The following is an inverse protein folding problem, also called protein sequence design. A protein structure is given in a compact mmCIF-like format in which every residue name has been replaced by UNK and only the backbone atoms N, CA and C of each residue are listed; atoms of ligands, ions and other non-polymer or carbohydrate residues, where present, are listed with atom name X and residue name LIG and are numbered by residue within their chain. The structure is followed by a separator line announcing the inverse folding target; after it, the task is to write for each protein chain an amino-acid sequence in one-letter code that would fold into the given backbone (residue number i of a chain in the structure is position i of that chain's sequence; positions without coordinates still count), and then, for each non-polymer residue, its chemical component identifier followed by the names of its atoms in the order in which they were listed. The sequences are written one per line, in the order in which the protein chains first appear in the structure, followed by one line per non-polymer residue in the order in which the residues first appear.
data_IF_399740243218
#
_entry.id   IF_399740243218
#
_cell.length_a   1.000
_cell.length_b   1.000
_cell.length_c   1.000
_cell.angle_alpha   90.00
_cell.angle_beta   90.00
_cell.angle_gamma   90.00
#
_symmetry.space_group_name_H-M   'P 1'
#
loop_
_entity.id
_entity.type
_entity.pdbx_description
1 polymer ?
#
# COMPACT_ATOMS: atom_id res chain seq x y z
N UNK A 1 4.69 -7.13 12.16
CA UNK A 1 5.14 -7.75 11.39
C UNK A 1 3.78 -7.95 10.10
N UNK A 2 3.77 -6.74 9.43
CA UNK A 2 2.23 -7.21 8.74
C UNK A 2 2.59 -8.44 7.61
N UNK A 3 1.58 -9.37 8.19
CA UNK A 3 1.75 -10.37 7.17
C UNK A 3 0.48 -10.55 5.61
N UNK A 4 -0.06 -9.60 6.24
CA UNK A 4 -0.96 -9.09 4.81
C UNK A 4 -0.27 -9.10 3.76
N UNK A 5 0.50 -7.60 4.09
CA UNK A 5 1.41 -6.42 2.94
C UNK A 5 2.40 -7.77 2.48
N UNK A 6 3.20 -8.60 3.40
CA UNK A 6 4.07 -9.68 2.81
C UNK A 6 3.55 -10.94 2.11
N UNK A 7 2.49 -11.28 2.30
CA UNK A 7 1.87 -12.13 1.45
C UNK A 7 1.48 -11.57 -0.07
N UNK A 8 0.60 -10.63 0.43
CA UNK A 8 0.37 -9.72 -1.19
C UNK A 8 1.65 -9.36 -1.97
N UNK A 9 2.79 -8.47 -1.36
CA UNK A 9 3.56 -8.35 -2.40
C UNK A 9 4.59 -9.86 -2.95
N UNK A 10 4.43 -11.10 -2.70
CA UNK A 10 4.89 -12.14 -3.17
C UNK A 10 3.58 -12.61 -3.90
N UNK A 11 2.48 -12.99 -3.30
CA UNK A 11 1.09 -13.09 -4.75
C UNK A 11 1.15 -12.90 -5.63
N UNK A 12 1.49 -11.30 -5.97
CA UNK A 12 1.24 -10.30 -6.72
C UNK A 12 2.88 -9.92 -7.57
N UNK A 13 3.79 -10.69 -7.06
CA UNK A 13 4.98 -10.45 -7.63
C UNK A 13 5.61 -8.98 -7.58
N UNK A 14 5.06 -7.93 -6.37
CA UNK A 14 5.73 -6.61 -6.82
C UNK A 14 6.78 -6.38 -6.51
N UNK A 15 7.87 -5.67 -7.79
CA UNK A 15 9.16 -5.21 -7.01
C UNK A 15 9.18 -3.68 -7.24
N UNK A 16 10.42 -3.48 -6.49
CA UNK A 16 10.45 -1.84 -6.46
C UNK A 16 11.01 -1.38 -7.58
N UNK A 17 11.24 -1.87 -8.83
CA UNK A 17 11.35 -1.90 -10.43
C UNK A 17 10.02 -1.34 -11.01
N UNK A 18 9.02 -1.84 -10.46
CA UNK A 18 7.79 -1.13 -11.35
C UNK A 18 7.34 0.16 -11.15
N UNK A 19 6.70 0.96 -11.93
CA UNK A 19 5.94 1.81 -11.88
C UNK A 19 5.16 2.59 -10.67
N UNK A 20 5.03 3.57 -10.86
CA UNK A 20 4.18 4.65 -9.52
C UNK A 20 2.89 3.61 -10.23
N UNK A 21 2.22 3.90 -11.07
CA UNK A 21 1.47 3.55 -12.14
C UNK A 21 0.50 1.95 -12.27
N UNK A 22 1.95 1.56 -12.35
CA UNK A 22 1.73 -0.28 -12.04
C UNK A 22 1.35 -0.46 -10.73
N UNK A 23 1.85 -0.08 -10.08
CA UNK A 23 1.52 -0.04 -8.41
C UNK A 23 0.17 0.48 -7.66
N UNK A 24 0.29 1.43 -8.64
CA UNK A 24 -1.21 2.42 -8.14
C UNK A 24 -2.87 1.45 -8.75
N UNK A 25 -2.21 0.43 -9.85
CA UNK A 25 -3.83 -0.61 -10.01
C UNK A 25 -3.97 -1.35 -8.94
N UNK A 26 -2.90 -1.78 -7.85
CA UNK A 26 -2.94 -2.54 -6.97
C UNK A 26 -3.44 -2.18 -5.86
N UNK A 27 -3.95 -0.91 -5.75
CA UNK A 27 -4.43 -0.01 -4.52
C UNK A 27 -5.63 -0.64 -4.26
N UNK A 28 -6.56 -0.78 -5.08
CA UNK A 28 -7.78 -1.15 -4.51
C UNK A 28 -7.70 -2.66 -3.54
N UNK A 29 -7.00 -3.34 -4.60
CA UNK A 29 -6.70 -5.00 -3.84
C UNK A 29 -6.11 -5.23 -2.03
N UNK A 30 -5.31 -4.48 -2.30
CA UNK A 30 -4.60 -4.38 -1.39
C UNK A 30 -5.42 -3.99 0.10
N UNK A 31 -6.34 -2.61 -0.12
CA UNK A 31 -7.14 -2.07 0.57
C UNK A 31 -8.58 -2.96 1.04
N UNK A 32 -8.52 -3.66 0.34
CA UNK A 32 -10.08 -4.47 0.67
C UNK A 32 -9.61 -5.30 1.86
N UNK A 33 -8.17 -5.73 1.94
CA UNK A 33 -7.75 -6.81 2.72
C UNK A 33 -7.07 -6.40 3.87
N UNK A 34 -6.21 -5.11 4.13
CA UNK A 34 -5.75 -4.10 4.79
C UNK A 34 -6.77 -3.68 5.85
N UNK A 35 -6.49 -3.63 6.88
CA UNK A 35 -7.60 -3.36 7.78
C UNK A 35 -7.65 -1.67 7.79
N UNK A 36 -9.13 -0.86 7.91
CA UNK A 36 -9.07 0.58 8.39
C UNK A 36 -8.33 1.43 9.20
N UNK A 37 -7.59 0.57 10.15
CA UNK A 37 -6.67 1.22 10.69
C UNK A 37 -5.61 1.97 10.25
N UNK A 38 -5.81 3.52 10.36
CA UNK A 38 -4.37 4.23 10.02
C UNK A 38 -2.80 3.71 10.63
N UNK A 39 -2.25 3.38 11.96
CA UNK A 39 -1.62 2.97 12.42
C UNK A 39 -1.00 1.65 11.54
N UNK A 40 -1.81 0.30 11.09
CA UNK A 40 -1.74 -0.81 10.50
C UNK A 40 -1.17 -0.02 9.11
N UNK A 41 -1.93 0.53 8.38
CA UNK A 41 -1.45 1.21 6.90
C UNK A 41 0.02 1.68 6.98
N UNK A 42 0.38 2.70 8.31
CA UNK A 42 1.10 2.77 8.41
C UNK A 42 2.21 2.13 8.49
N UNK A 43 2.21 0.97 9.28
CA UNK A 43 3.25 -0.22 9.91
C UNK A 43 3.07 -1.18 8.39
N UNK A 44 2.36 -1.19 7.32
CA UNK A 44 2.21 -1.79 5.99
C UNK A 44 3.17 -1.06 4.98
N UNK A 45 2.99 0.57 5.05
CA UNK A 45 4.12 1.12 3.98
C UNK A 45 5.59 1.12 4.43
N UNK A 46 5.56 1.01 5.79
CA UNK A 46 7.08 1.20 6.50
C UNK A 46 7.30 -0.64 6.30
N UNK A 47 6.75 -1.66 5.65
CA UNK A 47 7.04 -2.75 5.74
C UNK A 47 7.52 -2.94 4.19
N UNK A 48 7.00 -1.91 3.40
CA UNK A 48 7.15 -1.97 1.66
C UNK A 48 8.43 -1.13 1.61
N UNK A 49 8.79 0.06 2.64
CA UNK A 49 10.08 0.67 2.50
C UNK A 49 11.16 -0.33 2.63
N UNK A 50 11.09 -0.03 4.24
CA UNK A 50 12.47 -0.91 4.78
C UNK A 50 12.29 -2.90 4.56
N UNK A 51 11.56 -3.52 4.12
CA UNK A 51 11.70 -4.57 3.90
C UNK A 51 11.32 -5.05 2.02
N UNK A 52 11.46 -4.73 1.54
CA UNK A 52 10.98 -4.49 0.12
C UNK A 52 11.53 -3.56 -0.94
N UNK A 53 12.34 -2.37 0.15
CA UNK A 53 12.86 -1.29 -0.49
C UNK A 53 12.32 -0.54 -1.61
N UNK A 54 10.91 -0.35 -1.47
CA UNK A 54 10.23 0.33 -2.14
C UNK A 54 10.32 1.94 -1.93
N UNK A 55 10.21 2.93 -2.47
CA UNK A 55 10.75 4.42 -2.64
C UNK A 55 9.12 4.38 -1.75
N UNK A 56 9.28 5.80 -0.92
CA UNK A 56 8.37 6.55 -0.09
C UNK A 56 7.06 6.53 -0.82
N UNK A 57 7.16 7.16 -2.48
CA UNK A 57 6.60 7.34 -3.24
C UNK A 57 5.47 6.39 -3.76
N UNK A 58 6.02 5.00 -3.98
CA UNK A 58 6.07 3.32 -4.51
C UNK A 58 4.83 2.90 -3.05
N UNK A 59 5.18 3.06 -2.00
CA UNK A 59 4.65 2.71 -1.04
C UNK A 59 2.94 3.39 -0.63
N UNK A 60 2.78 4.67 -0.99
CA UNK A 60 2.00 5.18 -0.93
C UNK A 60 1.30 5.35 -2.16
N UNK A 61 1.46 4.88 -3.58
CA UNK A 61 0.80 4.05 -4.50
C UNK A 61 0.57 3.33 -4.32
N UNK A 62 0.74 2.14 -3.12
CA UNK A 62 0.18 1.06 -3.18
C UNK A 62 -1.26 0.99 -2.06
N UNK A 63 -0.50 1.89 -1.03
CA UNK A 63 -1.46 1.92 0.40
C UNK A 63 -1.67 3.65 0.50
N UNK A 64 -2.85 4.11 0.16
CA UNK A 64 -3.00 5.49 0.32
C UNK A 64 -2.81 5.86 1.89
N UNK A 65 -3.03 7.05 2.31
CA UNK A 65 -3.61 7.65 3.35
C UNK A 65 -4.55 7.60 3.55
N UNK A 66 -5.83 6.80 4.40
CA UNK A 66 -6.85 7.48 4.59
C UNK A 66 -6.94 8.78 4.91
N UNK A 67 -7.30 9.67 3.67
CA UNK A 67 -7.56 10.75 3.82
C UNK A 67 -8.94 11.12 4.59
N UNK A 68 -9.02 11.12 6.09
CA UNK A 68 -10.67 11.70 6.58
C UNK A 68 -11.52 12.32 5.43
N UNK A 69 -12.49 11.76 5.48
CA UNK A 69 -13.46 11.68 3.74
C UNK A 69 -12.90 13.32 3.64
N UNK A 70 -12.68 13.81 2.31
CA UNK A 70 -13.52 14.60 1.68
C UNK A 70 -14.54 13.50 0.74
N UNK A 71 -15.59 13.94 1.23
CA UNK A 71 -16.72 14.04 0.10
C UNK A 71 -17.02 14.78 -0.16
N UNK A 72 -16.60 15.22 -1.40
CA UNK A 72 -16.72 16.35 -2.81
C UNK A 72 -18.13 16.14 -2.96
N UNK A 73 -19.26 16.26 -1.63
CA UNK A 73 -20.85 16.27 -2.60
C UNK A 73 -20.62 17.32 -3.33
N UNK A 74 -21.32 16.89 -4.34
CA UNK A 74 -22.05 18.06 -5.79
C UNK A 74 -21.66 19.74 -5.82
#
# INVERSE_FOLDING_TARGET
MSAITTKFVKDHKLTNEMSLEDLSQYAPAILEILPEDREKRRQARDRLQKGYKFSKEQAFALIPSQRTGRTKSQ
#
